data_IF_041028279744
#
_entry.id   IF_041028279744
#
_cell.length_a   1.000
_cell.length_b   1.000
_cell.length_c   1.000
_cell.angle_alpha   90.00
_cell.angle_beta   90.00
_cell.angle_gamma   90.00
#
_symmetry.space_group_name_H-M   'P 1'
#
loop_
_entity.id
_entity.type
_entity.pdbx_description
1 polymer ?
#
# COMPACT_ATOMS: atom_id res chain seq x y z
N UNK A 1 1.87 2.60 27.12
CA UNK A 1 3.36 1.70 26.06
C UNK A 1 2.65 1.15 25.21
N UNK A 2 1.37 0.80 25.29
CA UNK A 2 0.99 0.20 23.96
C UNK A 2 0.44 1.03 22.71
N UNK A 3 0.03 1.94 23.03
CA UNK A 3 0.47 3.02 21.84
C UNK A 3 1.56 3.05 20.89
N UNK A 4 2.42 3.57 21.70
CA UNK A 4 3.70 3.61 21.11
C UNK A 4 4.36 2.28 20.33
N UNK A 5 3.85 1.53 20.85
CA UNK A 5 4.51 -0.14 20.09
C UNK A 5 3.40 -0.39 18.72
N UNK A 6 2.31 0.14 18.56
CA UNK A 6 1.61 -0.18 17.97
C UNK A 6 2.15 1.35 16.54
N UNK A 7 3.09 2.35 16.97
CA UNK A 7 3.32 3.30 16.25
C UNK A 7 4.57 3.36 15.49
N UNK A 8 5.34 2.68 16.68
CA UNK A 8 6.78 1.99 15.36
C UNK A 8 6.58 0.87 14.72
N UNK A 9 5.38 0.03 15.07
CA UNK A 9 5.34 -1.06 14.36
C UNK A 9 4.48 -0.35 12.53
N UNK A 10 3.93 -0.04 12.71
CA UNK A 10 3.04 0.97 11.76
C UNK A 10 4.29 1.61 10.88
N UNK A 11 5.33 2.25 11.74
CA UNK A 11 6.72 2.70 10.93
C UNK A 11 7.41 1.80 9.98
N UNK A 12 7.79 0.45 10.96
CA UNK A 12 8.87 -0.56 10.42
C UNK A 12 7.96 -1.02 9.20
N UNK A 13 6.68 -1.42 9.38
CA UNK A 13 5.88 -2.06 8.01
C UNK A 13 5.79 -1.00 7.57
N UNK A 14 5.56 0.28 7.25
CA UNK A 14 5.96 0.83 6.52
C UNK A 14 7.29 1.07 5.29
N UNK A 15 8.34 0.84 5.99
CA UNK A 15 9.85 0.37 5.40
C UNK A 15 9.73 -0.86 4.88
N UNK A 16 9.47 -1.83 5.48
CA UNK A 16 9.41 -2.96 4.96
C UNK A 16 8.84 -3.61 3.79
N UNK A 17 7.37 -2.86 3.73
CA UNK A 17 6.96 -2.66 2.62
C UNK A 17 7.85 -2.24 1.57
N UNK A 18 8.50 -0.89 1.80
CA UNK A 18 9.04 -0.04 0.46
C UNK A 18 10.29 -0.60 0.15
N UNK A 19 10.85 -1.65 1.44
CA UNK A 19 12.21 -2.21 1.33
C UNK A 19 11.78 -3.34 0.27
N UNK A 20 10.88 -4.46 0.09
CA UNK A 20 10.27 -5.30 -0.65
C UNK A 20 9.75 -5.37 -1.93
N UNK A 21 9.31 -3.86 -1.88
CA UNK A 21 8.53 -3.53 -3.08
C UNK A 21 10.10 -3.17 -4.16
N UNK A 22 10.96 -2.59 -3.48
CA UNK A 22 12.17 -1.71 -4.19
C UNK A 22 13.07 -3.32 -4.40
N UNK A 23 13.42 -4.32 -3.71
CA UNK A 23 13.23 -5.70 -4.38
C UNK A 23 12.53 -6.60 -5.20
N UNK A 24 11.34 -6.43 -5.56
CA UNK A 24 10.65 -6.39 -6.78
C UNK A 24 11.36 -5.66 -7.80
N UNK A 25 11.38 -4.70 -7.65
CA UNK A 25 11.81 -3.24 -8.93
C UNK A 25 12.80 -3.89 -9.21
N UNK A 26 13.75 -4.30 -8.06
CA UNK A 26 15.33 -4.72 -8.38
C UNK A 26 15.21 -5.93 -9.30
N UNK A 27 14.59 -6.71 -9.22
CA UNK A 27 14.77 -8.19 -9.12
C UNK A 27 13.92 -8.83 -10.46
N UNK A 28 12.95 -7.82 -10.71
CA UNK A 28 11.93 -7.96 -11.46
C UNK A 28 10.52 -9.37 -11.27
N UNK A 29 10.51 -9.63 -10.17
CA UNK A 29 10.17 -10.99 -9.44
C UNK A 29 9.09 -10.78 -8.76
N UNK A 30 8.04 -10.76 -8.66
CA UNK A 30 7.25 -10.55 -7.52
C UNK A 30 6.96 -11.68 -6.68
N UNK A 31 7.30 -11.65 -5.61
CA UNK A 31 7.56 -12.74 -4.49
C UNK A 31 5.93 -13.76 -5.12
N UNK A 32 5.96 -14.87 -5.28
CA UNK A 32 4.88 -15.69 -5.00
C UNK A 32 4.16 -15.56 -3.60
N UNK A 33 3.16 -15.39 -3.36
CA UNK A 33 2.73 -15.50 -1.81
C UNK A 33 1.73 -16.80 -1.68
N UNK A 34 1.78 -17.91 -0.52
CA UNK A 34 1.13 -18.67 -0.61
C UNK A 34 -0.38 -18.39 -0.34
N UNK A 35 -1.03 -16.99 -0.16
CA UNK A 35 -2.24 -16.71 -0.66
C UNK A 35 -2.90 -17.21 -1.90
N UNK A 36 -2.80 -18.33 -2.73
CA UNK A 36 -3.30 -18.29 -4.32
C UNK A 36 -4.66 -17.31 -4.65
N UNK A 37 -4.35 -16.25 -4.97
CA UNK A 37 -5.36 -15.77 -5.75
C UNK A 37 -4.76 -16.35 -7.16
N UNK A 38 -5.04 -17.54 -7.84
CA UNK A 38 -5.00 -17.96 -9.23
C UNK A 38 -5.14 -16.56 -10.15
N UNK A 39 -5.93 -15.66 -10.12
CA UNK A 39 -5.77 -14.29 -11.15
C UNK A 39 -4.55 -13.76 -10.79
N UNK A 40 -4.01 -13.43 -9.40
CA UNK A 40 -2.71 -13.22 -9.29
C UNK A 40 -1.00 -13.31 -9.67
N UNK A 41 -1.58 -15.12 -9.74
CA UNK A 41 -0.36 -15.66 -10.86
C UNK A 41 -0.48 -15.61 -12.19
N UNK A 42 -1.31 -15.36 -13.00
CA UNK A 42 -1.56 -15.05 -14.23
C UNK A 42 -0.98 -13.30 -14.83
N UNK A 43 -1.59 -12.22 -13.44
CA UNK A 43 -0.95 -11.20 -13.76
C UNK A 43 0.22 -10.58 -13.51
N UNK A 44 1.00 -11.70 -12.73
CA UNK A 44 2.64 -11.50 -11.95
C UNK A 44 2.85 -10.86 -13.53
N UNK A 45 2.89 -11.99 -14.71
CA UNK A 45 4.30 -11.37 -16.05
C UNK A 45 3.85 -10.39 -16.67
N UNK A 46 2.70 -9.13 -16.49
CA UNK A 46 2.07 -8.98 -17.29
C UNK A 46 3.05 -7.60 -16.58
N UNK A 47 3.89 -6.61 -17.69
CA UNK A 47 4.80 -5.43 -16.85
C UNK A 47 3.91 -4.13 -16.48
N UNK A 48 2.83 -3.51 -17.35
CA UNK A 48 1.68 -2.95 -16.37
C UNK A 48 1.54 -3.45 -14.98
N UNK A 49 0.98 -3.85 -14.82
CA UNK A 49 0.76 -4.73 -13.28
C UNK A 49 2.39 -4.72 -12.78
N UNK A 50 2.83 -4.94 -13.21
CA UNK A 50 4.07 -5.08 -12.29
C UNK A 50 4.59 -3.37 -11.96
N UNK A 51 4.49 -2.75 -12.97
CA UNK A 51 4.41 -0.92 -12.76
C UNK A 51 3.79 -0.71 -11.83
N UNK A 52 2.45 -1.18 -11.65
CA UNK A 52 0.94 -1.14 -10.89
C UNK A 52 1.40 -1.10 -9.42
N UNK A 53 1.84 -2.41 -9.20
CA UNK A 53 2.23 -3.40 -8.33
C UNK A 53 3.42 -2.74 -7.40
N UNK A 54 4.47 -1.90 -7.85
CA UNK A 54 5.24 -1.47 -7.17
C UNK A 54 5.00 -0.04 -7.20
N UNK A 55 3.93 1.01 -8.02
CA UNK A 55 3.39 2.28 -7.47
C UNK A 55 2.36 1.91 -6.00
N UNK A 56 1.61 1.26 -6.36
CA UNK A 56 0.60 0.80 -5.04
C UNK A 56 1.49 0.48 -3.77
N UNK A 57 2.65 -0.64 -3.87
CA UNK A 57 3.47 -0.51 -2.40
C UNK A 57 4.06 0.46 -2.06
N UNK A 58 4.96 0.88 -2.67
CA UNK A 58 5.92 1.99 -2.30
C UNK A 58 4.43 3.46 -1.43
N UNK A 59 3.21 3.21 -2.18
CA UNK A 59 2.26 4.42 -1.40
C UNK A 59 1.75 3.70 -0.06
N UNK A 60 1.16 2.08 -0.07
CA UNK A 60 0.71 2.57 1.24
C UNK A 60 1.89 2.55 2.26
N UNK A 61 3.56 1.68 1.52
CA UNK A 61 4.47 1.63 2.19
C UNK A 61 4.29 3.25 3.06
N UNK A 62 4.37 4.31 2.04
CA UNK A 62 4.37 5.36 2.94
C UNK A 62 3.61 6.07 3.31
N UNK A 63 2.34 5.54 3.14
CA UNK A 63 1.25 5.93 4.19
C UNK A 63 1.40 5.60 5.58
N UNK A 64 1.85 4.42 5.26
CA UNK A 64 1.80 4.09 7.07
C UNK A 64 2.69 4.25 7.74
N UNK A 65 4.03 4.83 7.38
CA UNK A 65 5.23 5.66 7.59
C UNK A 65 4.54 7.00 8.60
N UNK A 66 3.38 7.92 7.36
CA UNK A 66 3.31 8.95 8.11
C UNK A 66 2.38 8.72 8.77
N UNK A 67 1.06 7.88 8.87
CA UNK A 67 -0.02 7.68 9.67
C UNK A 67 0.72 7.13 10.96
N UNK A 68 1.94 6.45 11.23
CA UNK A 68 2.68 6.30 12.19
C UNK A 68 3.57 7.00 12.92
N UNK A 69 4.27 8.25 12.25
CA UNK A 69 4.24 9.30 12.78
C UNK A 69 3.48 10.53 13.33
N UNK A 70 1.96 10.33 12.56
CA UNK A 70 1.03 11.51 12.87
C UNK A 70 0.49 11.26 14.37
N UNK A 71 0.76 9.57 14.64
CA UNK A 71 -0.21 9.13 15.99
C UNK A 71 1.05 8.96 16.56
N UNK A 72 2.41 9.16 16.45
CA UNK A 72 3.46 9.67 17.49
C UNK A 72 2.94 11.08 17.89
N UNK A 73 3.28 12.00 17.30
CA UNK A 73 2.91 13.73 17.11
C UNK A 73 1.82 13.56 18.18
N UNK A 74 0.91 13.20 17.80
CA UNK A 74 -0.75 13.36 18.60
C UNK A 74 -0.46 13.28 19.94
N UNK A 75 0.20 11.50 20.04
CA UNK A 75 0.40 11.37 21.57
C UNK A 75 1.35 12.48 22.60
N UNK A 76 2.41 13.03 21.74
CA UNK A 76 3.23 13.88 22.43
C UNK A 76 2.64 15.50 22.72
N UNK A 77 1.99 15.77 21.42
CA UNK A 77 1.37 17.13 20.70
C UNK A 77 0.12 17.46 21.09
N UNK A 78 -0.87 16.69 21.84
CA UNK A 78 -2.07 16.91 21.72
C UNK A 78 -2.99 16.97 20.06
N UNK A 79 -2.38 16.93 19.66
CA UNK A 79 -3.22 17.19 18.25
C UNK A 79 -4.64 17.88 17.97
N UNK A 80 -5.15 18.72 17.25
CA UNK A 80 -6.58 19.20 17.59
C UNK A 80 -7.69 18.17 17.27
N UNK A 81 -7.96 17.50 17.65
CA UNK A 81 -9.15 16.07 17.45
C UNK A 81 -9.63 16.26 16.41
N UNK A 82 -10.07 17.07 15.65
CA UNK A 82 -10.40 17.32 14.21
C UNK A 82 -9.66 16.70 13.51
N UNK A 83 -8.12 17.24 13.13
CA UNK A 83 -6.90 16.72 12.81
C UNK A 83 -6.66 15.53 12.31
N UNK A 84 -6.93 14.46 13.60
CA UNK A 84 -6.95 13.07 12.99
C UNK A 84 -7.74 12.40 12.13
N UNK A 85 -8.85 12.32 12.01
CA UNK A 85 -9.78 11.79 11.35
C UNK A 85 -10.42 12.55 10.09
N UNK A 86 -9.64 13.63 9.51
CA UNK A 86 -9.05 14.41 8.54
C UNK A 86 -8.12 13.75 7.64
N UNK A 87 -7.29 13.58 8.42
CA UNK A 87 -5.81 12.96 8.01
C UNK A 87 -6.21 11.39 7.30
N UNK A 88 -7.31 10.69 8.40
CA UNK A 88 -7.63 9.32 8.52
C UNK A 88 -8.63 9.32 7.03
N UNK A 89 -9.81 10.44 6.86
CA UNK A 89 -10.19 10.04 5.40
C UNK A 89 -9.63 10.88 4.24
N UNK A 90 -8.70 11.61 4.49
CA UNK A 90 -7.64 11.75 3.10
C UNK A 90 -7.10 10.50 2.61
N UNK A 91 -6.58 9.84 3.76
CA UNK A 91 -6.03 8.64 3.52
C UNK A 91 -6.72 7.30 3.01
N UNK A 92 -8.07 7.28 3.48
CA UNK A 92 -9.01 6.39 2.71
C UNK A 92 -9.45 6.66 1.39
N UNK A 93 -10.20 8.47 1.05
CA UNK A 93 -9.93 8.69 0.00
C UNK A 93 -9.03 8.44 -1.21
N UNK A 94 -7.50 8.63 -0.71
CA UNK A 94 -6.73 8.27 -1.80
C UNK A 94 -6.16 6.54 -1.75
N UNK A 95 -6.48 5.99 -0.80
CA UNK A 95 -6.24 4.66 -1.25
C UNK A 95 -7.65 4.06 -1.94
N UNK A 96 -8.79 4.49 -1.76
CA UNK A 96 -10.16 4.11 -2.61
C UNK A 96 -9.54 4.90 -3.78
N UNK A 97 -9.15 6.09 -4.52
CA UNK A 97 -8.58 6.29 -5.92
C UNK A 97 -8.00 5.28 -6.47
N UNK A 98 -6.81 4.92 -5.44
CA UNK A 98 -5.78 4.03 -5.89
C UNK A 98 -6.80 2.70 -6.22
N UNK A 99 -7.05 2.10 -6.13
CA UNK A 99 -7.91 0.58 -5.31
C UNK A 99 -9.36 0.43 -6.36
N UNK A 100 -10.12 1.89 -6.80
CA UNK A 100 -10.78 1.96 -7.90
C UNK A 100 -9.81 2.09 -9.39
N UNK A 101 -8.77 2.59 -9.33
CA UNK A 101 -8.17 2.73 -11.03
C UNK A 101 -7.48 0.54 -10.88
N UNK A 102 -7.48 0.55 -9.62
CA UNK A 102 -6.89 -1.41 -9.98
C UNK A 102 -8.43 -1.78 -10.74
N UNK A 103 -9.60 -1.64 -10.33
CA UNK A 103 -10.37 -2.53 -10.59
C UNK A 103 -10.96 -2.24 -12.25
N UNK A 104 -10.14 -0.76 -12.24
CA UNK A 104 -11.02 0.28 -13.88
C UNK A 104 -9.88 -0.86 -14.60
N UNK A 105 -8.81 -0.84 -14.51
CA UNK A 105 -7.80 -1.59 -15.09
C UNK A 105 -7.86 -3.02 -15.83
N UNK A 106 -8.65 -3.89 -14.90
CA UNK A 106 -9.34 -5.09 -14.59
C UNK A 106 -10.04 -5.78 -16.19
N UNK A 107 -10.88 -4.50 -16.77
CA UNK A 107 -11.82 -5.07 -17.80
C UNK A 107 -10.80 -5.31 -19.25
N UNK A 108 -9.42 -5.46 -19.31
CA UNK A 108 -8.47 -5.61 -20.53
C UNK A 108 -8.24 -7.50 -20.44
N UNK A 109 -8.27 -7.86 -19.37
CA UNK A 109 -8.35 -9.47 -19.59
C UNK A 109 -8.95 -10.04 -20.29
N UNK A 110 -10.52 -9.52 -20.13
CA UNK A 110 -11.58 -10.52 -20.85
C UNK A 110 -11.71 -10.72 -22.58
N UNK A 111 -10.78 -9.54 -22.96
CA UNK A 111 -11.05 -9.77 -24.86
C UNK A 111 -9.50 -10.27 -25.63
N UNK A 112 -8.84 -11.04 -24.97
CA UNK A 112 -7.62 -11.84 -26.01
C UNK A 112 -7.67 -12.92 -26.48
N UNK A 113 -8.96 -13.24 -26.36
CA UNK A 113 -9.28 -14.73 -26.79
C UNK A 113 -10.69 -14.91 -27.68
N UNK A 114 -10.60 -13.83 -28.50
CA UNK A 114 -11.86 -14.05 -30.00
C UNK A 114 -11.11 -14.10 -30.88
#
# INVERSE_FOLDING_TARGET
MFGIIVNIFLIMMGIYTIYSTNRVRKNGVIPSSNFTFSCIEKMKDNEEYKKYYIKLNYTIGFLLIIEGIIFTIDKYYKLPEMLIPILLFLCLIYMFTITWKTFSFLPSYKNKNR
#
